data_IF_676944150925
#
_entry.id   IF_676944150925
#
_cell.length_a   1.000
_cell.length_b   1.000
_cell.length_c   1.000
_cell.angle_alpha   90.00
_cell.angle_beta   90.00
_cell.angle_gamma   90.00
#
_symmetry.space_group_name_H-M   'P 1'
#
loop_
_entity.id
_entity.type
_entity.pdbx_description
1 polymer ?
#
# COMPACT_ATOMS: atom_id res chain seq x y z
N UNK A 1 -13.82 -5.58 -8.88
CA UNK A 1 -13.47 -4.60 -7.74
C UNK A 1 -12.31 -5.12 -6.69
N UNK A 2 -11.47 -4.56 -6.51
CA UNK A 2 -10.43 -5.77 -5.72
C UNK A 2 -11.10 -5.78 -4.12
N UNK A 3 -10.82 -6.91 -3.87
CA UNK A 3 -11.17 -7.64 -2.31
C UNK A 3 -10.17 -6.96 -1.24
N UNK A 4 -10.54 -5.83 -1.11
CA UNK A 4 -9.24 -4.91 -0.09
C UNK A 4 -9.55 -5.57 1.58
N UNK A 5 -11.50 -5.82 1.86
CA UNK A 5 -11.33 -6.90 3.04
C UNK A 5 -10.56 -7.83 3.59
N UNK A 6 -10.62 -9.16 2.27
CA UNK A 6 -9.99 -10.18 2.01
C UNK A 6 -8.43 -10.05 2.18
N UNK A 7 -7.65 -9.37 1.07
CA UNK A 7 -6.06 -9.07 1.99
C UNK A 7 -6.21 -8.30 3.22
N UNK A 8 -7.16 -7.40 3.43
CA UNK A 8 -6.75 -7.27 5.42
C UNK A 8 -6.38 -8.35 6.09
N UNK A 9 -8.13 -8.97 6.30
CA UNK A 9 -7.91 -10.70 6.91
C UNK A 9 -6.67 -11.41 6.59
N UNK A 10 -6.72 -11.71 5.60
CA UNK A 10 -5.17 -12.67 5.50
C UNK A 10 -4.13 -11.93 5.40
N UNK A 11 -3.74 -10.21 5.62
CA UNK A 11 -2.68 -10.21 6.08
C UNK A 11 -2.47 -9.44 7.48
N UNK A 12 -3.15 -9.28 7.82
CA UNK A 12 -3.96 -9.29 9.63
C UNK A 12 -2.79 -10.55 10.54
N UNK A 13 -3.42 -11.25 9.30
CA UNK A 13 -2.12 -12.44 10.88
C UNK A 13 -1.10 -12.53 10.59
N UNK A 14 -0.35 -12.29 9.60
CA UNK A 14 1.11 -11.43 9.27
C UNK A 14 1.74 -10.64 10.33
N UNK A 15 0.71 -9.67 10.36
CA UNK A 15 1.32 -8.45 11.35
C UNK A 15 1.40 -8.84 12.82
N UNK A 16 2.69 -8.82 13.66
CA UNK A 16 2.61 -8.91 14.97
C UNK A 16 2.27 -7.91 15.69
N UNK A 17 0.84 -7.93 16.27
CA UNK A 17 0.36 -6.78 16.80
C UNK A 17 0.89 -5.99 18.19
N UNK A 18 2.00 -6.29 18.20
CA UNK A 18 2.72 -5.86 19.79
C UNK A 18 4.30 -5.72 19.52
N UNK A 19 4.80 -5.79 18.48
CA UNK A 19 6.05 -5.59 18.54
C UNK A 19 6.68 -4.85 17.07
N UNK A 20 7.83 -3.79 17.87
CA UNK A 20 7.98 -2.61 16.54
C UNK A 20 6.66 -1.80 16.17
N UNK A 21 6.81 -1.53 14.63
CA UNK A 21 6.21 -0.55 14.06
C UNK A 21 4.52 -1.04 13.94
N UNK A 22 3.98 0.05 14.53
CA UNK A 22 2.51 -0.55 14.09
C UNK A 22 2.12 -0.85 12.24
N UNK A 23 1.59 -1.83 11.87
CA UNK A 23 1.52 -2.18 10.79
C UNK A 23 0.83 -1.45 10.16
N UNK A 24 1.49 -1.03 8.94
CA UNK A 24 1.00 0.10 7.97
C UNK A 24 -0.72 -0.49 7.17
N UNK A 25 -1.51 0.65 6.61
CA UNK A 25 -2.38 -0.09 6.19
C UNK A 25 -2.11 -1.40 5.10
N UNK A 26 -2.72 -2.55 4.84
CA UNK A 26 -2.46 -3.23 3.66
C UNK A 26 -2.46 -2.91 2.34
N UNK A 27 -3.80 -1.99 2.51
CA UNK A 27 -4.33 -0.78 1.06
C UNK A 27 -2.89 -0.18 0.89
N UNK A 28 -1.92 0.52 1.87
CA UNK A 28 -0.88 1.29 1.50
C UNK A 28 -0.09 0.16 0.36
N UNK A 29 0.40 -0.64 1.05
CA UNK A 29 1.29 -2.05 1.01
C UNK A 29 0.75 -2.25 -1.08
N UNK A 30 -0.03 -2.80 -0.46
CA UNK A 30 -0.30 -3.36 -2.08
C UNK A 30 -0.82 -2.66 -3.17
N UNK A 31 -1.03 -1.42 -2.81
CA UNK A 31 -1.68 -0.28 -3.93
C UNK A 31 -0.19 0.72 -4.51
N UNK A 32 0.77 0.62 -3.62
CA UNK A 32 1.93 0.47 -3.79
C UNK A 32 2.57 -0.49 -5.18
N UNK A 33 2.38 -1.52 -4.90
CA UNK A 33 2.65 -2.49 -5.43
C UNK A 33 2.00 -2.56 -7.05
N UNK A 34 0.73 -2.17 -7.02
CA UNK A 34 -0.61 -1.69 -7.99
C UNK A 34 0.22 -0.50 -9.35
N UNK A 35 1.08 0.06 -8.11
CA UNK A 35 1.23 1.84 -8.89
C UNK A 35 2.56 0.91 -9.57
N UNK A 36 3.44 0.17 -9.08
CA UNK A 36 4.83 0.06 -9.22
C UNK A 36 4.60 -0.48 -10.60
N UNK A 37 3.59 -1.62 -10.12
CA UNK A 37 3.61 -2.77 -11.59
C UNK A 37 2.74 -2.17 -12.63
N UNK A 38 2.07 -0.92 -12.69
CA UNK A 38 0.86 -0.27 -13.83
C UNK A 38 2.04 0.74 -14.43
N UNK A 39 2.97 1.54 -13.97
CA UNK A 39 3.43 2.28 -14.72
C UNK A 39 5.34 1.60 -15.03
N UNK A 40 5.19 0.41 -14.41
CA UNK A 40 6.90 0.22 -14.55
C UNK A 40 8.11 0.60 -13.99
N UNK A 41 7.77 1.04 -13.10
CA UNK A 41 9.15 2.30 -12.18
C UNK A 41 9.75 1.60 -11.66
N UNK A 42 10.99 1.99 -10.38
CA UNK A 42 11.18 1.27 -9.19
C UNK A 42 10.94 1.79 -8.46
N UNK A 43 10.65 1.00 -7.05
CA UNK A 43 10.18 1.23 -5.87
C UNK A 43 9.83 2.60 -5.23
N UNK A 44 11.50 3.31 -5.43
CA UNK A 44 12.07 5.30 -5.14
C UNK A 44 11.14 5.57 -5.71
N UNK A 45 10.59 5.61 -6.89
CA UNK A 45 9.96 6.40 -8.14
C UNK A 45 8.67 6.51 -7.75
N UNK A 46 8.17 5.07 -7.66
CA UNK A 46 7.22 5.12 -6.87
C UNK A 46 6.90 5.80 -5.64
N UNK A 47 6.94 5.99 -4.94
CA UNK A 47 7.39 6.33 -3.55
C UNK A 47 7.23 7.87 -3.69
N UNK A 48 8.29 8.28 -4.50
CA UNK A 48 8.41 10.19 -5.37
C UNK A 48 7.09 10.27 -5.95
N UNK A 49 6.82 9.55 -6.60
CA UNK A 49 5.48 10.16 -7.45
C UNK A 49 4.45 10.32 -6.69
N UNK A 50 4.18 9.29 -5.49
CA UNK A 50 3.11 8.73 -4.54
C UNK A 50 2.85 10.30 -3.85
N UNK A 51 4.58 10.62 -3.24
CA UNK A 51 4.17 12.22 -2.34
C UNK A 51 3.83 13.22 -2.96
N UNK A 52 4.37 13.08 -4.33
CA UNK A 52 3.42 14.33 -5.50
C UNK A 52 2.29 14.57 -5.82
N UNK A 53 1.91 12.86 -5.85
CA UNK A 53 0.39 12.97 -6.62
C UNK A 53 -0.30 12.56 -5.46
N UNK A 54 -1.61 13.75 -5.50
CA UNK A 54 -2.33 13.57 -4.56
C UNK A 54 -3.81 12.92 -4.81
N UNK A 55 -3.74 12.05 -6.40
CA UNK A 55 -5.08 11.07 -6.93
C UNK A 55 -4.21 9.94 -6.12
N UNK A 56 -2.97 9.41 -6.42
CA UNK A 56 -2.55 7.97 -5.53
C UNK A 56 -2.55 8.14 -4.32
N UNK A 57 -2.07 9.15 -3.58
CA UNK A 57 -2.99 9.15 -1.49
C UNK A 57 -4.20 8.64 -1.41
N UNK A 58 -5.44 9.79 -2.52
CA UNK A 58 -6.59 9.73 -2.23
C UNK A 58 -6.72 8.08 -3.06
N UNK A 59 -6.21 7.43 -3.98
CA UNK A 59 -6.47 6.04 -4.10
C UNK A 59 -6.23 4.93 -3.01
N UNK A 60 -4.76 5.39 -2.22
CA UNK A 60 -4.32 4.62 -1.10
C UNK A 60 -5.06 5.01 -0.01
N UNK A 61 -5.93 5.97 0.39
CA UNK A 61 -6.80 6.11 1.33
C UNK A 61 -5.80 6.73 2.71
N UNK A 62 -5.17 7.62 1.89
CA UNK A 62 -4.27 8.82 2.78
C UNK A 62 -4.20 10.35 2.54
#
# INVERSE_FOLDING_TARGET
MIEWKRLEEEFDKLFVKNVGQPARPVRLVVGLFILQHMDGISDEKVVHRWVENPYWQYFLWI
#
